data_IF_212613918969
#
_entry.id   IF_212613918969
#
_cell.length_a   1.000
_cell.length_b   1.000
_cell.length_c   1.000
_cell.angle_alpha   90.00
_cell.angle_beta   90.00
_cell.angle_gamma   90.00
#
_symmetry.space_group_name_H-M   'P 1'
#
loop_
_entity.id
_entity.type
_entity.pdbx_description
1 polymer ?
#
# COMPACT_ATOMS: atom_id res chain seq x y z
N UNK A 1 18.60 44.23 14.62
CA UNK A 1 17.44 43.87 15.11
C UNK A 1 16.64 42.65 14.55
N UNK A 2 16.38 41.48 14.99
CA UNK A 2 15.73 40.53 14.29
C UNK A 2 14.61 40.30 13.76
N UNK A 3 14.07 40.01 12.86
CA UNK A 3 12.76 40.56 11.80
C UNK A 3 11.60 38.92 13.12
N UNK A 4 10.78 39.98 13.11
CA UNK A 4 9.46 39.04 14.03
C UNK A 4 8.65 37.93 12.95
N UNK A 5 8.96 36.72 13.80
CA UNK A 5 8.57 35.41 13.29
C UNK A 5 7.60 35.55 11.95
N UNK A 6 8.59 35.52 10.75
CA UNK A 6 7.42 34.82 9.58
C UNK A 6 6.36 33.49 10.11
N UNK A 7 5.45 33.65 10.15
CA UNK A 7 4.92 32.27 9.94
C UNK A 7 5.13 31.57 9.03
N UNK A 8 5.78 30.11 8.85
CA UNK A 8 5.35 29.48 7.94
C UNK A 8 4.00 28.83 8.19
N UNK A 9 3.58 29.38 6.34
CA UNK A 9 2.48 28.35 5.91
C UNK A 9 3.32 27.25 5.46
N UNK A 10 2.04 26.19 6.48
CA UNK A 10 2.88 24.77 5.69
C UNK A 10 1.84 24.00 5.24
N UNK A 11 1.96 24.03 3.66
CA UNK A 11 0.68 23.00 3.10
C UNK A 11 1.01 22.15 3.30
N UNK A 12 0.01 21.56 4.07
CA UNK A 12 0.35 19.83 4.45
C UNK A 12 0.28 19.23 3.36
N UNK A 13 -0.66 19.31 2.26
CA UNK A 13 -1.08 18.54 0.64
C UNK A 13 0.67 18.47 0.46
N UNK A 14 1.48 19.25 0.21
CA UNK A 14 2.75 19.18 -0.28
C UNK A 14 3.73 18.64 0.69
N UNK A 15 3.46 18.79 1.74
CA UNK A 15 4.65 17.94 2.91
C UNK A 15 4.23 16.61 2.73
N UNK A 16 3.09 15.46 2.74
CA UNK A 16 2.35 14.65 2.50
C UNK A 16 2.83 14.46 1.15
N UNK A 17 3.07 15.03 0.14
CA UNK A 17 3.76 14.35 -1.30
C UNK A 17 5.04 14.45 -1.36
N UNK A 18 5.90 15.21 -0.43
CA UNK A 18 7.42 15.40 -0.52
C UNK A 18 7.57 14.03 0.64
N UNK A 19 7.15 13.70 1.67
CA UNK A 19 7.09 12.62 2.69
C UNK A 19 6.90 11.48 2.09
N UNK A 20 6.06 11.47 0.87
CA UNK A 20 5.75 10.25 0.09
C UNK A 20 7.09 10.05 -0.63
N UNK A 21 7.33 11.32 -1.06
CA UNK A 21 8.84 10.25 -1.97
C UNK A 21 9.97 10.58 -1.74
N UNK A 22 10.19 10.58 0.04
CA UNK A 22 11.36 10.33 0.41
C UNK A 22 11.27 9.01 0.87
N UNK A 23 10.02 8.34 1.57
CA UNK A 23 9.26 7.16 1.77
C UNK A 23 9.80 6.14 0.66
N UNK A 24 9.49 6.36 -0.93
CA UNK A 24 9.47 5.49 -1.80
C UNK A 24 11.14 5.81 -1.94
N UNK A 25 11.64 6.42 -1.86
CA UNK A 25 13.34 6.44 -2.30
C UNK A 25 13.99 5.37 -1.53
N UNK A 26 13.38 5.40 0.08
CA UNK A 26 14.17 4.43 1.08
C UNK A 26 13.24 3.07 0.81
N UNK A 27 12.35 2.57 -0.16
CA UNK A 27 11.30 1.70 -0.49
C UNK A 27 10.81 1.52 1.44
N UNK A 28 9.66 2.48 1.85
CA UNK A 28 8.98 2.11 2.47
C UNK A 28 7.62 2.93 1.86
N UNK A 29 6.39 1.97 2.69
CA UNK A 29 4.93 2.73 2.23
C UNK A 29 4.73 3.65 3.08
N UNK A 30 4.08 5.02 2.52
CA UNK A 30 3.73 6.12 3.25
C UNK A 30 2.07 4.96 4.14
N UNK A 31 1.54 5.87 5.05
CA UNK A 31 0.08 5.80 5.42
C UNK A 31 -0.42 7.00 6.04
N UNK A 32 -1.58 7.45 5.81
CA UNK A 32 -2.31 8.81 6.58
C UNK A 32 -2.35 8.80 7.71
N UNK A 33 -2.27 7.41 8.64
CA UNK A 33 -1.57 7.55 10.25
C UNK A 33 -0.56 8.16 10.63
N UNK A 34 0.65 8.30 9.95
CA UNK A 34 1.72 9.28 10.01
C UNK A 34 1.36 10.51 10.27
N UNK A 35 1.48 11.14 11.46
CA UNK A 35 1.48 12.55 11.88
C UNK A 35 2.27 13.69 10.93
N UNK A 36 1.77 14.78 10.88
CA UNK A 36 2.74 15.96 10.11
C UNK A 36 3.74 16.23 10.63
N UNK A 37 3.81 16.24 11.84
CA UNK A 37 5.28 15.90 12.85
C UNK A 37 6.20 14.85 12.68
N UNK A 38 5.95 13.87 12.34
CA UNK A 38 6.90 12.99 11.92
C UNK A 38 6.93 12.91 10.02
N UNK A 39 5.90 13.30 9.00
CA UNK A 39 6.25 13.84 8.19
C UNK A 39 7.29 14.85 7.64
N UNK A 40 6.95 15.94 8.70
CA UNK A 40 8.36 17.33 8.57
C UNK A 40 9.62 16.47 9.31
N UNK A 41 9.28 15.58 10.13
CA UNK A 41 10.81 15.25 10.51
C UNK A 41 11.42 13.96 9.25
N UNK A 42 10.68 13.68 8.87
CA UNK A 42 11.26 13.02 7.74
C UNK A 42 11.83 14.29 6.75
N UNK A 43 11.29 15.32 5.94
CA UNK A 43 12.18 15.87 5.43
C UNK A 43 13.25 16.83 5.51
N UNK A 44 13.09 17.10 7.29
CA UNK A 44 14.41 17.69 7.97
C UNK A 44 15.65 17.36 8.24
N UNK A 45 15.41 15.70 8.64
CA UNK A 45 16.42 15.29 9.05
C UNK A 45 17.37 14.10 7.64
N UNK A 46 16.63 13.86 6.72
CA UNK A 46 17.12 13.71 5.70
C UNK A 46 18.56 12.17 5.26
N UNK A 47 18.77 12.51 6.55
CA UNK A 47 20.04 10.85 6.58
C UNK A 47 20.00 9.57 7.12
N UNK A 48 18.50 9.61 7.76
CA UNK A 48 18.49 8.11 8.05
C UNK A 48 16.70 8.02 7.65
N UNK A 49 15.99 8.36 6.93
CA UNK A 49 14.55 8.06 6.30
C UNK A 49 14.05 6.42 6.46
N UNK A 50 14.71 5.56 6.52
CA UNK A 50 14.83 4.47 6.15
C UNK A 50 14.60 3.77 7.60
N UNK A 51 15.62 3.91 8.59
CA UNK A 51 15.44 4.20 10.19
C UNK A 51 14.27 4.65 11.04
N UNK A 52 14.16 5.73 10.34
CA UNK A 52 12.85 6.34 10.64
C UNK A 52 11.75 5.75 10.53
N UNK A 53 11.78 5.03 9.31
CA UNK A 53 10.30 4.63 9.33
C UNK A 53 10.26 3.50 9.84
N UNK A 54 11.30 2.30 9.42
CA UNK A 54 11.47 1.12 9.95
C UNK A 54 10.96 1.31 11.88
N UNK A 55 11.20 2.42 12.78
CA UNK A 55 11.20 2.47 13.49
C UNK A 55 9.79 2.77 14.20
N UNK A 56 9.34 4.07 13.10
CA UNK A 56 8.12 4.45 13.29
C UNK A 56 6.60 3.24 13.30
N UNK A 57 7.29 2.17 12.30
CA UNK A 57 6.50 1.38 11.61
C UNK A 57 6.10 -0.03 12.73
N UNK A 58 7.46 -0.26 13.01
CA UNK A 58 7.29 -0.89 14.32
C UNK A 58 6.88 -0.68 15.76
N UNK A 59 6.91 0.55 16.54
CA UNK A 59 6.43 1.06 17.07
C UNK A 59 4.73 1.28 16.98
N UNK A 60 4.49 1.34 15.81
CA UNK A 60 3.16 2.20 15.39
C UNK A 60 2.30 0.60 14.93
N UNK A 61 2.79 -0.34 14.39
CA UNK A 61 1.99 -1.61 13.98
C UNK A 61 0.82 -2.22 14.75
N UNK A 62 0.08 -2.05 15.47
CA UNK A 62 -1.31 -2.65 16.40
C UNK A 62 -1.84 -1.09 15.67
N UNK A 63 -1.53 0.06 15.67
CA UNK A 63 -2.51 1.39 15.53
C UNK A 63 -2.41 1.24 13.40
N UNK A 64 -1.54 0.63 12.89
CA UNK A 64 -1.58 0.65 11.80
C UNK A 64 -2.61 0.04 11.42
N UNK A 65 -2.56 -1.64 12.07
CA UNK A 65 -3.50 -2.80 11.61
C UNK A 65 -4.83 -2.50 12.11
N UNK A 66 -5.20 -1.96 13.61
CA UNK A 66 -6.35 -0.78 13.65
C UNK A 66 -7.49 -0.29 12.78
N UNK A 67 -6.17 0.69 12.25
CA UNK A 67 -7.01 1.67 11.39
C UNK A 67 -7.00 0.81 10.28
N UNK A 68 -6.43 0.02 9.31
CA UNK A 68 -6.70 -0.64 7.99
C UNK A 68 -7.95 -1.38 8.46
N UNK A 69 -8.22 -2.09 9.81
CA UNK A 69 -8.62 -3.15 9.97
C UNK A 69 -10.21 -1.88 10.42
N UNK A 70 -10.28 -0.97 10.35
CA UNK A 70 -11.63 0.13 10.47
C UNK A 70 -11.99 0.41 9.23
N UNK A 71 -10.91 0.96 8.54
CA UNK A 71 -11.11 1.23 6.99
C UNK A 71 -11.90 -0.11 6.10
N UNK A 72 -11.44 -0.90 6.25
CA UNK A 72 -11.95 -2.42 5.79
C UNK A 72 -12.98 -2.58 5.77
N UNK A 73 -13.86 -2.27 7.07
CA UNK A 73 -15.17 -2.66 7.78
C UNK A 73 -15.88 -1.67 6.83
N UNK A 74 -15.56 -0.48 6.49
CA UNK A 74 -16.21 0.99 6.04
C UNK A 74 -16.37 0.66 4.64
N UNK A 75 -15.70 -0.75 3.81
CA UNK A 75 -15.53 -0.65 2.37
C UNK A 75 -17.35 -1.69 2.15
N UNK A 76 -18.39 -1.25 1.48
CA UNK A 76 -19.34 -1.38 1.04
C UNK A 76 -19.08 -2.44 0.52
N UNK A 77 -18.15 -3.71 0.20
CA UNK A 77 -17.90 -5.06 -0.09
C UNK A 77 -18.88 -5.95 -0.64
N UNK A 78 -19.50 -5.75 -0.80
CA UNK A 78 -20.69 -6.89 -0.79
C UNK A 78 -20.43 -7.33 -2.28
N UNK A 79 -19.70 -7.19 -3.06
CA UNK A 79 -18.95 -7.72 -4.87
C UNK A 79 -17.38 -7.73 -4.35
N UNK A 80 -16.77 -7.47 -3.60
CA UNK A 80 -15.46 -8.25 -3.32
C UNK A 80 -15.73 -9.00 -2.23
N UNK A 81 -14.84 -10.22 -2.60
CA UNK A 81 -15.60 -11.84 -1.58
C UNK A 81 -15.05 -10.93 -0.46
N UNK A 82 -16.04 -11.68 0.18
CA UNK A 82 -16.20 -12.25 2.01
C UNK A 82 -14.68 -12.72 1.91
N UNK A 83 -13.91 -13.13 1.41
CA UNK A 83 -12.33 -13.99 1.58
C UNK A 83 -11.84 -12.93 1.79
N UNK A 84 -11.44 -11.52 0.88
CA UNK A 84 -10.96 -10.50 1.10
C UNK A 84 -10.88 -9.56 2.30
N UNK A 85 -11.87 -9.31 2.53
CA UNK A 85 -12.26 -8.81 4.04
C UNK A 85 -11.50 -9.84 4.82
N UNK A 86 -12.14 -10.50 5.12
CA UNK A 86 -11.34 -12.31 6.31
C UNK A 86 -10.01 -12.43 6.05
N UNK A 87 -8.81 -11.82 5.11
CA UNK A 87 -8.09 -12.49 4.69
C UNK A 87 -7.09 -11.41 5.29
N UNK A 88 -7.98 -9.87 5.21
CA UNK A 88 -7.35 -8.30 5.64
C UNK A 88 -7.37 -8.49 7.45
N UNK A 89 -8.86 -9.01 8.40
CA UNK A 89 -8.72 -9.17 9.41
C UNK A 89 -7.33 -10.37 10.29
N UNK A 90 -7.55 -11.07 8.92
CA UNK A 90 -6.41 -11.94 9.79
C UNK A 90 -4.82 -11.86 9.51
N UNK A 91 -4.89 -11.21 8.49
CA UNK A 91 -3.53 -10.33 8.42
C UNK A 91 -3.22 -9.14 9.33
N UNK A 92 -4.44 -7.91 10.05
CA UNK A 92 -3.95 -7.43 10.56
C UNK A 92 -3.63 -7.93 12.22
N UNK A 93 -4.21 -8.65 12.66
CA UNK A 93 -4.11 -9.86 13.42
C UNK A 93 -2.93 -10.06 13.63
N UNK A 94 -2.15 -10.63 12.42
CA UNK A 94 -0.72 -11.46 12.11
C UNK A 94 0.50 -10.49 12.39
N UNK A 95 -0.21 -9.32 11.45
CA UNK A 95 0.67 -7.80 11.79
C UNK A 95 0.65 -7.06 13.44
N UNK A 96 -0.18 -7.38 14.10
CA UNK A 96 -0.05 -6.49 15.15
C UNK A 96 1.04 -8.07 15.87
N UNK A 97 0.95 -9.11 15.86
CA UNK A 97 1.70 -9.40 16.43
C UNK A 97 3.37 -9.87 15.95
N UNK A 98 3.17 -9.11 15.03
CA UNK A 98 5.41 -9.23 14.51
C UNK A 98 5.01 -10.84 13.60
N UNK A 99 3.82 -11.53 13.25
CA UNK A 99 3.63 -12.47 12.39
C UNK A 99 3.95 -12.09 10.94
N UNK A 100 4.86 -11.45 10.19
CA UNK A 100 4.83 -10.87 8.90
C UNK A 100 4.59 -11.74 8.40
N UNK A 101 5.46 -12.51 7.91
CA UNK A 101 5.28 -13.91 6.98
C UNK A 101 4.13 -14.66 6.42
N UNK A 102 2.93 -14.66 8.06
CA UNK A 102 1.19 -14.92 7.55
C UNK A 102 0.92 -13.79 7.21
N UNK A 103 1.30 -12.53 7.32
CA UNK A 103 0.39 -11.03 6.61
C UNK A 103 0.89 -11.76 4.87
N UNK A 104 2.13 -11.84 4.38
CA UNK A 104 2.28 -12.05 2.95
C UNK A 104 1.58 -13.21 2.62
N UNK A 105 1.62 -14.17 3.42
CA UNK A 105 0.46 -15.34 2.91
C UNK A 105 -0.83 -15.47 2.66
N UNK A 106 -1.55 -14.76 3.47
CA UNK A 106 -2.36 -14.50 3.34
C UNK A 106 -3.49 -13.73 2.72
N UNK A 107 -2.65 -12.33 2.50
CA UNK A 107 -3.05 -11.45 1.67
C UNK A 107 -2.75 -11.14 0.01
N UNK A 108 -1.63 -12.17 -0.15
CA UNK A 108 -1.09 -11.67 -2.10
C UNK A 108 -1.92 -12.58 -2.84
N UNK A 109 -2.45 -13.49 -2.07
CA UNK A 109 -3.61 -14.48 -2.99
C UNK A 109 -4.69 -13.66 -3.51
N UNK A 110 -5.58 -12.58 -2.62
CA UNK A 110 -6.20 -11.63 -2.75
C UNK A 110 -5.77 -10.30 -3.06
N UNK A 111 -5.21 -9.98 -3.39
CA UNK A 111 -4.37 -8.78 -3.71
C UNK A 111 -4.47 -8.96 -5.12
N UNK A 112 -3.95 -9.95 -5.51
CA UNK A 112 -4.24 -11.06 -6.71
C UNK A 112 -5.25 -10.63 -7.58
N UNK A 113 -6.43 -11.28 -6.81
CA UNK A 113 -7.88 -11.74 -7.26
C UNK A 113 -8.64 -10.30 -7.53
N UNK A 114 -8.18 -9.38 -6.53
CA UNK A 114 -8.98 -7.90 -6.12
C UNK A 114 -8.09 -7.24 -7.72
N UNK A 115 -7.02 -7.36 -7.93
CA UNK A 115 -6.44 -6.57 -8.81
C UNK A 115 -7.04 -6.92 -10.45
N UNK A 116 -7.08 -8.18 -10.38
CA UNK A 116 -7.57 -9.13 -11.54
C UNK A 116 -8.94 -8.64 -11.63
N UNK A 117 -9.70 -8.24 -10.80
CA UNK A 117 -10.99 -7.83 -11.22
C UNK A 117 -11.28 -6.46 -11.70
N UNK A 118 -10.58 -5.66 -10.81
CA UNK A 118 -10.63 -4.81 -10.99
C UNK A 118 -10.58 -3.78 -12.06
N UNK A 119 -9.33 -4.68 -13.07
CA UNK A 119 -8.69 -4.77 -14.46
C UNK A 119 -9.47 -5.06 -15.66
N UNK A 120 -10.13 -6.30 -15.23
CA UNK A 120 -10.64 -6.97 -15.93
C UNK A 120 -9.46 -8.24 -16.80
N UNK A 121 -8.45 -8.35 -16.22
CA UNK A 121 -7.17 -8.68 -17.24
C UNK A 121 -6.85 -10.17 -16.93
N UNK A 122 -6.69 -11.03 -17.50
CA UNK A 122 -6.38 -12.09 -17.35
C UNK A 122 -4.67 -12.48 -17.15
N UNK A 123 -3.89 -11.25 -18.13
CA UNK A 123 -2.22 -11.75 -17.54
C UNK A 123 -1.97 -10.84 -16.81
N UNK A 124 -0.98 -10.99 -16.05
CA UNK A 124 -0.77 -9.97 -14.99
C UNK A 124 0.30 -8.98 -15.39
N UNK A 125 0.71 -8.68 -15.98
CA UNK A 125 1.15 -7.72 -16.76
C UNK A 125 0.32 -6.70 -17.48
N UNK A 126 -0.47 -7.31 -17.97
CA UNK A 126 -2.07 -6.28 -18.54
C UNK A 126 -2.60 -5.91 -17.09
N UNK A 127 -3.02 -6.83 -15.56
CA UNK A 127 -3.69 -6.50 -14.70
C UNK A 127 -2.74 -5.32 -14.15
N UNK A 128 -1.20 -5.35 -13.99
CA UNK A 128 -0.62 -4.21 -13.62
C UNK A 128 -0.81 -2.93 -14.45
N UNK A 129 -0.51 -3.13 -15.46
CA UNK A 129 -0.80 -1.44 -16.77
C UNK A 129 -2.09 -1.14 -16.86
N UNK A 130 -3.28 -1.90 -16.24
CA UNK A 130 -4.51 -1.62 -16.04
C UNK A 130 -4.33 -0.97 -14.41
N UNK A 131 -3.56 -1.20 -13.40
CA UNK A 131 -4.45 -0.93 -12.43
C UNK A 131 -3.43 0.48 -12.01
N UNK A 132 -2.36 0.55 -13.08
CA UNK A 132 -1.78 1.79 -12.56
C UNK A 132 -2.44 2.81 -13.23
N UNK A 133 -2.84 2.85 -14.45
CA UNK A 133 -4.01 3.37 -15.12
C UNK A 133 -5.11 4.08 -14.39
N UNK A 134 -5.53 2.65 -13.52
CA UNK A 134 -6.23 3.32 -12.48
C UNK A 134 -6.41 3.96 -12.01
N UNK A 135 -4.94 4.25 -10.96
CA UNK A 135 -4.86 4.63 -9.73
C UNK A 135 -4.73 6.31 -10.16
N UNK A 136 -4.33 6.81 -11.62
CA UNK A 136 -3.78 7.40 -12.34
C UNK A 136 -5.45 8.63 -12.57
N UNK A 137 -6.12 7.79 -13.05
CA UNK A 137 -7.76 8.22 -13.30
C UNK A 137 -8.48 8.15 -11.69
N UNK A 138 -8.45 7.59 -10.68
CA UNK A 138 -9.18 7.91 -9.72
C UNK A 138 -8.28 8.79 -8.98
N UNK A 139 -9.53 9.83 -8.33
CA UNK A 139 -9.03 11.51 -7.61
C UNK A 139 -8.13 10.46 -6.11
N UNK A 140 -7.77 9.70 -6.08
CA UNK A 140 -7.53 9.39 -4.92
C UNK A 140 -6.05 9.74 -4.61
N UNK A 141 -4.89 10.15 -6.05
CA UNK A 141 -4.06 10.52 -5.26
C UNK A 141 -4.38 12.12 -4.44
N UNK A 142 -5.07 12.66 -4.51
CA UNK A 142 -5.74 13.92 -3.45
C UNK A 142 -6.46 14.18 -2.48
N UNK A 143 -6.90 12.73 -2.43
CA UNK A 143 -7.25 12.74 -1.00
C UNK A 143 -6.69 11.62 -0.13
N UNK A 144 -5.51 11.00 -0.36
CA UNK A 144 -4.67 10.39 0.66
C UNK A 144 -3.73 10.42 -0.49
N UNK A 145 -2.41 11.49 -0.51
CA UNK A 145 -1.38 11.96 -1.48
C UNK A 145 -0.16 10.68 -1.09
N UNK A 146 0.30 10.87 0.35
CA UNK A 146 1.12 10.02 0.80
C UNK A 146 0.83 8.08 0.54
N UNK A 147 -0.19 7.77 0.69
CA UNK A 147 -0.69 6.26 0.35
C UNK A 147 -0.84 6.30 -1.27
N UNK A 148 -1.15 6.97 -1.69
CA UNK A 148 -1.28 6.91 -3.43
C UNK A 148 -0.74 6.97 -3.83
N UNK A 149 0.81 8.05 -3.73
CA UNK A 149 2.14 8.15 -4.47
C UNK A 149 2.56 6.55 -3.81
N UNK A 150 2.73 6.53 -2.89
CA UNK A 150 4.00 4.95 -1.87
C UNK A 150 3.20 3.92 -2.79
N UNK A 151 2.12 3.56 -3.36
CA UNK A 151 1.58 2.51 -4.08
C UNK A 151 1.48 2.64 -5.13
N UNK A 152 1.78 3.58 -5.93
CA UNK A 152 2.10 3.28 -7.23
C UNK A 152 3.29 2.89 -7.87
N UNK A 153 4.23 3.38 -6.56
CA UNK A 153 5.78 2.54 -6.70
C UNK A 153 5.77 1.24 -6.02
N UNK A 154 5.17 0.92 -5.41
CA UNK A 154 4.89 -0.27 -4.79
C UNK A 154 4.20 -1.32 -5.82
N UNK A 155 3.28 -1.13 -6.88
CA UNK A 155 3.29 -1.41 -7.73
C UNK A 155 3.46 -1.79 -8.62
N UNK A 156 4.66 -0.61 -9.35
CA UNK A 156 5.48 -0.85 -10.51
C UNK A 156 6.52 -1.63 -10.30
N UNK A 157 7.21 -0.96 -9.34
CA UNK A 157 8.45 -1.46 -8.93
C UNK A 157 9.36 -2.15 -8.05
N UNK A 158 8.15 -3.04 -7.24
CA UNK A 158 8.38 -3.36 -6.17
C UNK A 158 7.67 -5.13 -6.14
N UNK A 159 6.03 -5.12 -6.71
CA UNK A 159 5.36 -5.91 -6.83
C UNK A 159 5.46 -6.86 -8.25
N UNK A 160 5.92 -6.18 -9.43
CA UNK A 160 5.48 -6.49 -10.50
C UNK A 160 7.20 -6.55 -11.17
N UNK A 161 7.47 -5.45 -11.21
CA UNK A 161 8.99 -5.51 -12.01
C UNK A 161 10.02 -6.35 -12.20
N UNK A 162 9.68 -7.35 -11.06
CA UNK A 162 10.84 -8.30 -10.64
C UNK A 162 10.21 -9.65 -10.91
N UNK A 163 9.49 -10.22 -12.13
CA UNK A 163 8.99 -11.34 -12.17
C UNK A 163 9.81 -11.90 -13.52
N UNK A 164 10.83 -11.37 -14.07
CA UNK A 164 11.59 -11.61 -14.48
C UNK A 164 12.52 -12.50 -14.80
N UNK A 165 12.87 -13.08 -13.80
CA UNK A 165 14.13 -14.44 -13.15
C UNK A 165 14.25 -15.17 -12.40
N UNK A 166 14.23 -16.53 -12.83
CA UNK A 166 14.04 -17.29 -12.13
C UNK A 166 14.86 -17.82 -10.60
N UNK A 167 16.04 -16.97 -10.68
CA UNK A 167 17.30 -17.43 -10.21
C UNK A 167 17.08 -16.64 -9.13
N UNK A 168 16.38 -15.22 -8.79
CA UNK A 168 16.19 -14.33 -7.70
C UNK A 168 15.20 -15.06 -6.71
N UNK A 169 14.23 -15.93 -7.63
CA UNK A 169 13.08 -16.81 -6.77
C UNK A 169 14.15 -18.01 -6.02
N UNK A 170 14.68 -18.54 -6.58
CA UNK A 170 15.87 -19.49 -6.04
C UNK A 170 16.55 -18.71 -4.66
N UNK A 171 17.27 -17.94 -4.54
CA UNK A 171 18.44 -17.37 -3.41
C UNK A 171 17.53 -16.88 -2.49
N UNK A 172 16.09 -17.46 -2.14
CA UNK A 172 15.45 -16.19 -1.03
C UNK A 172 15.28 -16.89 0.42
N UNK A 173 15.42 -18.24 0.40
CA UNK A 173 15.53 -19.46 1.86
C UNK A 173 15.03 -20.02 2.05
N UNK A 174 14.32 -20.75 3.48
CA UNK A 174 13.92 -21.91 3.95
C UNK A 174 12.72 -22.37 4.03
N UNK A 175 12.38 -20.97 4.12
CA UNK A 175 10.55 -21.47 4.62
C UNK A 175 9.44 -20.57 3.47
N UNK A 176 9.51 -20.98 2.34
CA UNK A 176 9.11 -20.10 1.14
C UNK A 176 7.84 -19.58 0.98
N UNK A 177 7.45 -18.98 0.71
CA UNK A 177 6.11 -18.33 0.34
C UNK A 177 6.07 -18.65 -0.52
N UNK A 178 5.94 -19.57 -1.95
CA UNK A 178 6.27 -19.52 -3.03
C UNK A 178 5.66 -18.82 -3.96
N UNK A 179 3.87 -18.38 -3.60
CA UNK A 179 3.70 -17.31 -4.16
C UNK A 179 4.07 -15.81 -4.18
N UNK A 180 4.83 -15.37 -3.25
CA UNK A 180 4.92 -13.86 -3.21
C UNK A 180 6.90 -14.05 -3.73
N UNK A 181 7.76 -15.26 -3.34
CA UNK A 181 8.74 -15.92 -4.67
C UNK A 181 8.19 -15.41 -5.82
N UNK A 182 7.36 -16.14 -6.81
CA UNK A 182 6.85 -16.11 -7.82
C UNK A 182 6.75 -14.35 -8.20
N UNK A 183 6.14 -13.71 -7.05
CA UNK A 183 5.55 -12.57 -7.43
C UNK A 183 7.35 -11.35 -7.24
N UNK A 184 8.34 -11.86 -6.66
CA UNK A 184 9.71 -11.46 -6.75
C UNK A 184 9.66 -10.42 -5.24
N UNK A 185 8.80 -10.40 -4.49
CA UNK A 185 8.18 -9.36 -3.54
C UNK A 185 9.68 -9.58 -3.02
N UNK A 186 10.75 -8.02 -3.08
CA UNK A 186 11.93 -8.52 -3.00
C UNK A 186 12.38 -7.98 -1.02
N UNK A 187 11.61 -8.30 -0.07
CA UNK A 187 11.55 -8.05 0.86
C UNK A 187 10.43 -8.86 1.79
N UNK A 188 9.75 -10.13 1.86
CA UNK A 188 8.56 -10.52 2.34
C UNK A 188 9.03 -11.30 3.78
N UNK A 189 8.24 -11.48 4.80
CA UNK A 189 8.05 -12.43 6.60
C UNK A 189 8.52 -10.94 6.90
N UNK A 190 9.64 -9.97 6.61
CA UNK A 190 9.64 -8.76 7.59
C UNK A 190 8.96 -7.88 7.88
N UNK A 191 8.84 -6.88 8.07
CA UNK A 191 8.04 -5.68 9.11
C UNK A 191 7.97 -5.51 7.57
N UNK A 192 8.56 -4.39 7.09
CA UNK A 192 8.82 -3.86 5.83
C UNK A 192 7.83 -4.78 4.40
N UNK A 193 8.02 -5.64 4.22
CA UNK A 193 7.37 -6.50 3.65
C UNK A 193 6.00 -6.67 3.98
N UNK A 194 5.42 -6.55 5.08
CA UNK A 194 4.14 -6.99 5.85
C UNK A 194 3.65 -5.96 5.44
N UNK A 195 4.02 -4.52 6.43
CA UNK A 195 3.19 -3.40 5.83
C UNK A 195 3.25 -2.81 4.26
N UNK A 196 3.83 -3.25 3.57
CA UNK A 196 3.74 -2.92 2.03
C UNK A 196 2.51 -3.94 1.43
N UNK A 197 2.40 -5.55 1.48
CA UNK A 197 1.31 -6.22 1.40
C UNK A 197 0.03 -5.67 2.22
N UNK A 198 0.02 -4.90 3.42
CA UNK A 198 -1.17 -4.34 4.45
C UNK A 198 -1.51 -3.36 3.36
N UNK A 199 -0.69 -2.69 2.72
CA UNK A 199 -0.96 -0.82 2.56
C UNK A 199 -1.60 -0.78 1.18
N UNK A 200 -0.96 -1.99 0.36
CA UNK A 200 -1.74 -2.17 -1.55
C UNK A 200 -3.09 -2.90 -1.22
N UNK A 201 -2.73 -4.07 -0.19
CA UNK A 201 -4.44 -4.71 -0.37
C UNK A 201 -5.64 -3.92 0.18
N UNK A 202 -4.99 -3.34 1.25
CA UNK A 202 -6.11 -1.85 1.77
C UNK A 202 -6.40 -0.78 0.63
N UNK A 203 -5.64 -0.79 -0.18
CA UNK A 203 -6.00 0.34 -1.37
C UNK A 203 -6.26 -0.13 -2.43
N UNK A 204 -6.06 -1.05 -2.67
CA UNK A 204 -6.98 -2.14 -4.28
C UNK A 204 -8.40 -2.63 -3.15
N UNK A 205 -8.71 -2.88 -2.54
CA UNK A 205 -9.99 -3.09 -1.92
C UNK A 205 -10.92 -1.35 -1.52
N UNK A 206 -9.98 -0.36 -1.38
CA UNK A 206 -10.88 0.74 -1.12
C UNK A 206 -10.66 0.96 -2.75
N UNK A 207 -10.08 1.46 -3.35
CA UNK A 207 -10.12 1.66 -5.16
C UNK A 207 -11.69 1.01 -5.96
N UNK A 208 -11.48 -0.47 -5.58
CA UNK A 208 -12.68 -1.16 -5.36
C UNK A 208 -14.20 -1.04 -5.33
N UNK A 209 -14.15 -0.25 -3.68
CA UNK A 209 -15.33 -0.45 -3.20
C UNK A 209 -15.65 1.25 -4.13
N UNK A 210 -14.94 2.40 -4.44
CA UNK A 210 -14.70 3.63 -5.23
C UNK A 210 -15.40 2.87 -6.32
N UNK A 211 -14.81 2.17 -7.30
CA UNK A 211 -15.22 1.81 -8.56
C UNK A 211 -16.71 0.85 -8.40
N UNK A 212 -17.30 -0.10 -7.58
CA UNK A 212 -18.52 0.17 -7.30
C UNK A 212 -19.40 0.68 -7.22
N UNK A 213 -19.16 1.70 -6.59
CA UNK A 213 -20.09 3.30 -6.40
C UNK A 213 -20.45 3.80 -7.34
N UNK A 214 -19.30 4.48 -8.55
CA UNK A 214 -19.14 4.78 -9.40
C UNK A 214 -20.21 4.22 -10.51
N UNK A 215 -19.53 2.66 -10.50
CA UNK A 215 -21.11 2.32 -11.46
C UNK A 215 -22.27 2.12 -11.74
N UNK A 216 -22.23 2.06 -10.08
CA UNK A 216 -23.69 2.19 -9.74
C UNK A 216 -24.77 3.66 -9.90
N UNK A 217 -23.47 4.60 -9.70
CA UNK A 217 -24.33 5.94 -9.94
C UNK A 217 -24.41 6.49 -11.11
N UNK A 218 -23.37 5.40 -12.27
CA UNK A 218 -23.71 6.04 -13.56
C UNK A 218 -23.54 4.48 -14.21
N UNK A 219 -24.88 3.98 -14.22
CA UNK A 219 -24.50 2.73 -14.73
C UNK A 219 -24.08 3.18 -16.45
N UNK A 220 -23.26 1.99 -17.48
CA UNK A 220 -23.48 2.21 -18.46
C UNK A 220 -24.61 2.40 -19.66
N UNK A 221 -24.90 3.51 -20.23
CA UNK A 221 -25.52 2.94 -20.98
C UNK A 221 -26.00 1.97 -21.92
N UNK A 222 -26.98 0.94 -22.40
CA UNK A 222 -27.27 -0.37 -22.13
C UNK A 222 -27.28 0.03 -24.21
N UNK A 223 -26.09 -0.30 -24.52
CA UNK A 223 -26.07 -0.65 -26.15
C UNK A 223 -27.21 -1.69 -26.87
#
# INVERSE_FOLDING_TARGET
MPEKGSAVIIDPVAVSQEAARELCKVEWPGIALMADDFQMSLLDDGADVAGMAEAWFDANKAAVADEIRRRTVDYRVERLSASAATAMAEACFAYAQGSYLAVVRVLMPEFEAVARTLVGKRSQKAAVDGLLRLIQDVPMIREDPIEAMSMVEFIDDQLFASCKDAAHAAARGQAPNRHAETHALKSYGNLRGASYMMCGTDLLLRLAARHLDLAQQFPPEAT
#
